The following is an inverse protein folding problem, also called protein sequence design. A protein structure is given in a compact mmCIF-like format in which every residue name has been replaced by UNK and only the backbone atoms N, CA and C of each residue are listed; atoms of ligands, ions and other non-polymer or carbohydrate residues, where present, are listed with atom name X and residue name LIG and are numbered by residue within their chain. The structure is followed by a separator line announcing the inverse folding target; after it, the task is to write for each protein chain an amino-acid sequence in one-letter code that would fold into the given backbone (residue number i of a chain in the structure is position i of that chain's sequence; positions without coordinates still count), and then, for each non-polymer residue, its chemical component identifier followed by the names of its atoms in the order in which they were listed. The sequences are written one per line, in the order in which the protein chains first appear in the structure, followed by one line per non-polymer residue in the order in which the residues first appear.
data_IF_424656074478
#
_entry.id   IF_424656074478
#
_cell.length_a   1.000
_cell.length_b   1.000
_cell.length_c   1.000
_cell.angle_alpha   90.00
_cell.angle_beta   90.00
_cell.angle_gamma   90.00
#
_symmetry.space_group_name_H-M   'P 1'
#
loop_
_entity.id
_entity.type
_entity.pdbx_description
1 polymer ?
#
# COMPACT_ATOMS: atom_id res chain seq x y z
N UNK A 1 -13.95 -5.31 0.80
CA UNK A 1 -14.37 -5.92 -0.90
C UNK A 1 -15.00 -6.57 -1.05
N UNK A 2 -16.38 -6.90 -0.09
CA UNK A 2 -17.11 -7.85 -0.62
C UNK A 2 -18.25 -7.54 -1.76
N UNK A 3 -18.18 -6.77 -2.55
CA UNK A 3 -18.63 -6.38 -3.34
C UNK A 3 -17.89 -6.80 -5.02
N UNK A 4 -16.87 -7.60 -4.93
CA UNK A 4 -16.00 -7.73 -6.11
C UNK A 4 -16.81 -9.51 -7.20
N UNK A 5 -17.27 -9.14 -8.23
CA UNK A 5 -17.75 -10.11 -9.12
C UNK A 5 -16.92 -10.51 -9.20
N UNK A 6 -16.30 -11.46 -8.54
CA UNK A 6 -15.29 -13.11 -9.01
C UNK A 6 -15.60 -13.64 -10.33
N UNK A 7 -16.69 -14.01 -11.08
CA UNK A 7 -17.37 -14.51 -11.88
C UNK A 7 -16.94 -13.70 -13.18
N UNK A 8 -17.78 -12.69 -13.27
CA UNK A 8 -17.12 -11.68 -13.94
C UNK A 8 -15.45 -11.68 -14.27
N UNK A 9 -14.51 -11.48 -13.22
CA UNK A 9 -13.56 -11.28 -13.40
C UNK A 9 -12.86 -12.42 -14.10
N UNK A 10 -13.13 -13.23 -13.76
CA UNK A 10 -12.54 -15.08 -14.28
C UNK A 10 -12.88 -14.99 -15.87
N UNK A 11 -14.50 -14.49 -15.89
CA UNK A 11 -14.17 -14.71 -17.47
C UNK A 11 -13.80 -13.91 -18.87
N UNK A 12 -13.20 -12.64 -18.15
CA UNK A 12 -12.87 -11.55 -18.20
C UNK A 12 -11.52 -11.60 -18.46
N UNK A 13 -10.71 -12.33 -17.88
CA UNK A 13 -9.29 -12.99 -17.67
C UNK A 13 -9.18 -13.88 -18.79
N UNK A 14 -9.75 -15.16 -18.73
CA UNK A 14 -10.02 -16.31 -19.48
C UNK A 14 -9.64 -15.69 -21.09
N UNK A 15 -10.70 -15.03 -21.29
CA UNK A 15 -10.77 -14.28 -22.50
C UNK A 15 -9.12 -13.36 -22.93
N UNK A 16 -8.53 -12.82 -21.88
CA UNK A 16 -7.26 -12.62 -22.42
C UNK A 16 -6.55 -13.46 -22.44
N UNK A 17 -6.77 -14.77 -21.64
CA UNK A 17 -5.88 -15.84 -21.65
C UNK A 17 -5.47 -16.53 -23.38
N UNK A 18 -6.84 -16.55 -23.22
CA UNK A 18 -6.94 -17.78 -24.58
C UNK A 18 -6.61 -16.79 -26.31
N UNK A 19 -6.58 -14.89 -25.69
CA UNK A 19 -6.30 -14.14 -26.99
C UNK A 19 -4.24 -14.85 -27.09
N UNK A 20 -4.08 -14.83 -26.39
CA UNK A 20 -2.50 -14.79 -25.90
C UNK A 20 -1.61 -16.16 -26.56
N UNK A 21 -1.07 -15.70 -27.54
CA UNK A 21 -0.21 -16.92 -27.88
C UNK A 21 1.32 -16.87 -27.42
N UNK A 22 1.10 -17.52 -25.96
CA UNK A 22 1.84 -17.60 -24.74
C UNK A 22 3.04 -18.61 -24.72
N UNK A 23 3.97 -18.63 -24.46
CA UNK A 23 4.75 -20.15 -24.50
C UNK A 23 5.79 -19.55 -23.82
N UNK A 24 5.89 -21.39 -22.73
CA UNK A 24 6.87 -20.88 -21.24
C UNK A 24 7.70 -21.17 -21.46
N UNK A 25 8.99 -20.94 -22.01
CA UNK A 25 10.34 -20.93 -22.48
C UNK A 25 10.64 -19.23 -22.66
N UNK A 26 10.78 -18.80 -21.52
CA UNK A 26 10.62 -16.92 -21.41
C UNK A 26 12.60 -16.62 -21.35
N UNK A 27 13.50 -15.96 -22.02
CA UNK A 27 14.30 -15.23 -21.80
C UNK A 27 13.95 -14.17 -20.93
N UNK A 28 15.04 -13.74 -20.20
CA UNK A 28 15.19 -12.68 -19.80
C UNK A 28 14.26 -11.14 -20.48
N UNK A 29 14.00 -10.74 -21.64
CA UNK A 29 13.48 -9.75 -21.65
C UNK A 29 12.11 -10.46 -22.19
N UNK A 30 11.72 -11.17 -22.29
CA UNK A 30 10.31 -11.85 -22.77
C UNK A 30 9.74 -12.23 -21.34
N UNK A 31 10.24 -12.50 -19.84
CA UNK A 31 10.31 -12.53 -18.65
C UNK A 31 9.21 -11.38 -18.21
N UNK A 32 10.34 -10.01 -18.57
CA UNK A 32 9.72 -8.72 -18.42
C UNK A 32 8.08 -8.64 -18.88
N UNK A 33 8.35 -8.67 -20.36
CA UNK A 33 7.52 -8.59 -20.94
C UNK A 33 5.81 -9.13 -20.41
N UNK A 34 6.74 -10.64 -20.18
CA UNK A 34 5.31 -11.30 -19.57
C UNK A 34 4.81 -10.95 -18.45
N UNK A 35 5.39 -10.56 -17.40
CA UNK A 35 5.17 -9.97 -15.98
C UNK A 35 4.40 -8.51 -16.39
N UNK A 36 4.71 -7.67 -17.17
CA UNK A 36 4.04 -6.44 -17.50
C UNK A 36 2.65 -6.74 -18.00
N UNK A 37 2.64 -7.67 -19.15
CA UNK A 37 1.23 -8.40 -19.80
C UNK A 37 0.38 -8.95 -18.37
N UNK A 38 0.86 -9.80 -17.89
CA UNK A 38 -0.57 -10.70 -16.94
C UNK A 38 -0.41 -9.87 -16.20
N UNK A 39 0.39 -8.40 -15.53
CA UNK A 39 -0.16 -7.61 -14.53
C UNK A 39 -0.96 -6.72 -15.13
N UNK A 40 -0.96 -6.28 -16.66
CA UNK A 40 -1.93 -5.65 -16.72
C UNK A 40 -3.30 -6.16 -17.20
N UNK A 41 -3.54 -7.41 -18.02
CA UNK A 41 -4.21 -8.33 -17.53
C UNK A 41 -5.06 -8.79 -16.43
N UNK A 42 -4.94 -8.94 -15.53
CA UNK A 42 -5.15 -9.14 -14.00
C UNK A 42 -5.92 -7.44 -14.01
N UNK A 43 -5.36 -6.69 -13.73
CA UNK A 43 -5.98 -5.19 -13.52
C UNK A 43 -7.23 -4.93 -14.37
N UNK A 44 -6.42 -5.08 -15.45
CA UNK A 44 -8.18 -4.66 -16.53
C UNK A 44 -9.61 -5.56 -16.25
N UNK A 45 -9.11 -7.01 -16.09
CA UNK A 45 -9.97 -7.65 -15.40
C UNK A 45 -11.12 -7.39 -14.33
N UNK A 46 -9.89 -6.64 -13.08
CA UNK A 46 -10.56 -6.28 -11.91
C UNK A 46 -10.92 -5.05 -12.01
N UNK A 47 -10.41 -3.98 -13.28
CA UNK A 47 -11.23 -2.73 -13.04
C UNK A 47 -12.48 -3.03 -13.87
N UNK A 48 -13.37 -4.25 -14.69
CA UNK A 48 -14.15 -4.50 -14.71
C UNK A 48 -15.02 -5.35 -13.66
N UNK A 49 -14.66 -5.84 -13.08
CA UNK A 49 -15.33 -6.85 -12.03
C UNK A 49 -15.07 -6.20 -10.62
N UNK A 50 -14.23 -5.06 -10.41
CA UNK A 50 -14.53 -4.60 -9.01
C UNK A 50 -14.83 -3.54 -8.74
N UNK A 51 -16.14 -3.23 -7.97
CA UNK A 51 -16.53 -1.46 -7.99
C UNK A 51 -15.59 -0.68 -7.32
N UNK A 52 -15.33 0.32 -7.80
CA UNK A 52 -13.98 1.33 -7.17
C UNK A 52 -15.07 1.93 -6.16
N UNK A 53 -14.26 1.67 -4.66
CA UNK A 53 -15.15 2.44 -3.55
C UNK A 53 -15.02 3.73 -3.57
N UNK A 54 -17.06 3.63 -3.32
CA UNK A 54 -17.20 5.57 -2.88
C UNK A 54 -15.98 5.92 -2.08
N UNK A 55 -15.96 7.25 -2.11
CA UNK A 55 -15.10 7.62 -1.32
C UNK A 55 -16.02 7.33 0.03
N UNK A 56 -16.01 7.27 1.58
CA UNK A 56 -16.79 7.58 2.51
C UNK A 56 -17.17 9.12 2.44
N UNK A 57 -18.19 9.77 2.71
CA UNK A 57 -18.83 10.97 3.16
C UNK A 57 -17.91 11.45 4.32
N UNK A 58 -17.74 10.15 5.18
CA UNK A 58 -16.73 10.46 6.28
C UNK A 58 -15.46 10.69 6.35
N UNK A 59 -14.71 10.55 5.15
CA UNK A 59 -13.30 10.77 4.88
C UNK A 59 -13.31 12.24 4.64
N UNK A 60 -11.81 12.57 5.34
CA UNK A 60 -12.09 14.15 5.08
C UNK A 60 -12.66 15.24 4.10
N UNK A 61 -14.05 15.37 4.43
CA UNK A 61 -15.01 15.97 2.97
C UNK A 61 -14.40 17.19 2.29
N UNK A 62 -13.90 17.97 3.23
CA UNK A 62 -13.17 19.21 2.68
C UNK A 62 -11.82 19.09 2.12
N UNK A 63 -10.70 18.05 2.24
CA UNK A 63 -9.55 17.65 1.47
C UNK A 63 -9.99 17.58 -0.07
N UNK A 64 -9.01 18.30 -0.74
CA UNK A 64 -8.93 18.15 -2.17
C UNK A 64 -7.47 17.80 -2.92
N UNK A 65 -7.19 17.33 -4.01
CA UNK A 65 -6.33 17.06 -4.28
C UNK A 65 -5.26 18.13 -4.76
N UNK A 66 -6.03 19.18 -5.04
CA UNK A 66 -5.50 20.84 -4.73
C UNK A 66 -4.29 21.18 -3.63
N UNK A 67 -4.85 20.88 -2.11
CA UNK A 67 -4.74 21.03 -1.03
C UNK A 67 -3.22 19.92 -0.76
N UNK A 68 -3.34 18.72 -1.64
CA UNK A 68 -2.56 17.60 -1.96
C UNK A 68 -1.34 17.93 -1.95
N UNK A 69 -1.72 18.44 -2.96
CA UNK A 69 -0.60 19.62 -4.25
C UNK A 69 0.54 20.48 -3.21
N UNK A 70 -0.58 21.09 -2.72
CA UNK A 70 0.21 22.31 -1.88
C UNK A 70 0.35 22.19 -0.56
N UNK A 71 0.68 20.78 0.06
CA UNK A 71 0.69 20.50 1.34
C UNK A 71 2.19 20.01 0.79
N UNK A 72 2.46 19.09 0.03
CA UNK A 72 3.89 18.18 -0.78
C UNK A 72 4.66 19.95 -1.21
N UNK A 73 4.15 21.01 -1.79
CA UNK A 73 5.10 21.93 -2.15
C UNK A 73 6.02 22.89 -0.59
N UNK A 74 4.60 23.10 0.27
CA UNK A 74 5.09 23.63 1.35
C UNK A 74 6.51 22.44 2.15
N UNK A 75 6.00 21.36 2.39
CA UNK A 75 7.50 20.30 2.73
C UNK A 75 8.20 20.21 2.16
N UNK A 76 8.37 20.52 0.51
CA UNK A 76 9.40 20.47 -0.17
C UNK A 76 10.67 21.91 0.20
N UNK A 77 9.66 23.44 0.28
CA UNK A 77 10.38 24.23 0.74
C UNK A 77 10.74 24.26 2.08
N UNK A 78 10.35 23.97 3.55
CA UNK A 78 10.09 23.30 4.61
C UNK A 78 12.13 22.96 4.26
N UNK A 79 12.02 21.55 3.89
CA UNK A 79 12.84 20.85 3.91
C UNK A 79 14.27 21.55 2.73
N UNK A 80 13.94 22.34 1.65
CA UNK A 80 14.86 23.27 1.36
C UNK A 80 15.89 24.36 2.20
N UNK A 81 14.78 24.69 2.89
CA UNK A 81 14.61 26.45 3.88
C UNK A 81 16.04 25.34 5.31
N UNK A 82 15.68 24.22 5.46
CA UNK A 82 16.40 23.19 6.68
C UNK A 82 17.86 22.99 6.04
N UNK A 83 18.42 22.66 5.14
CA UNK A 83 19.25 22.86 4.59
C UNK A 83 20.07 23.71 3.99
N UNK A 84 19.90 25.08 4.02
CA UNK A 84 19.84 26.33 3.49
C UNK A 84 20.77 27.35 4.62
N UNK A 85 21.20 28.07 4.34
CA UNK A 85 22.35 29.10 5.02
C UNK A 85 21.91 30.49 4.93
N UNK A 86 22.63 31.31 5.11
CA UNK A 86 22.83 32.89 5.38
C UNK A 86 21.48 33.46 4.18
N UNK A 87 21.79 34.58 3.50
CA UNK A 87 20.51 34.98 3.02
C UNK A 87 19.45 33.84 2.10
N UNK A 88 20.25 32.74 1.55
CA UNK A 88 19.23 31.86 0.79
C UNK A 88 18.67 31.15 1.88
N UNK A 89 18.48 30.94 2.49
CA UNK A 89 17.36 30.73 4.21
C UNK A 89 16.30 31.75 4.37
N UNK A 90 17.15 33.04 4.40
CA UNK A 90 16.14 34.00 4.57
C UNK A 90 15.13 33.74 3.10
N UNK A 91 15.58 34.64 2.26
CA UNK A 91 15.05 33.87 0.90
C UNK A 91 13.43 32.68 0.78
N UNK A 92 14.17 31.31 1.53
CA UNK A 92 13.60 30.58 1.28
C UNK A 92 12.16 30.61 2.50
N UNK A 93 13.05 31.36 3.71
CA UNK A 93 11.54 31.37 5.02
C UNK A 93 10.50 32.75 4.63
N UNK A 94 10.85 33.55 3.62
CA UNK A 94 9.93 33.99 3.49
C UNK A 94 8.74 33.75 1.94
N UNK A 95 9.44 32.73 0.95
CA UNK A 95 8.10 32.23 0.48
C UNK A 95 7.72 31.08 1.15
N UNK A 96 8.02 30.17 2.30
CA UNK A 96 7.54 29.47 3.13
C UNK A 96 6.59 30.22 4.08
N UNK A 97 6.66 31.35 4.22
CA UNK A 97 5.75 32.11 4.79
C UNK A 97 4.26 32.11 4.24
N UNK A 98 4.66 32.95 2.97
CA UNK A 98 3.80 33.08 1.93
C UNK A 98 2.86 31.93 1.62
N UNK A 99 3.38 30.75 1.30
CA UNK A 99 2.71 29.64 0.82
C UNK A 99 2.02 28.78 2.20
N UNK A 100 2.37 29.22 2.84
CA UNK A 100 2.06 28.62 4.33
C UNK A 100 0.43 29.38 4.56
N UNK A 101 0.70 30.67 4.44
CA UNK A 101 -0.21 31.80 4.68
C UNK A 101 -1.61 31.60 3.26
N UNK A 102 -1.04 31.31 2.16
CA UNK A 102 -2.10 30.54 1.29
C UNK A 102 -2.91 29.67 1.56
N UNK A 103 -1.51 28.70 1.41
CA UNK A 103 -2.48 27.12 2.24
C UNK A 103 -3.45 27.22 3.41
N UNK A 104 -3.21 28.16 4.21
CA UNK A 104 -4.04 27.98 5.20
C UNK A 104 -5.29 28.68 5.00
N UNK A 105 -5.08 29.82 4.06
CA UNK A 105 -6.63 30.33 3.12
C UNK A 105 -7.27 29.16 2.61
N UNK A 106 -6.53 28.71 1.40
CA UNK A 106 -7.27 27.42 0.82
C UNK A 106 -7.73 26.36 1.17
N UNK A 107 -7.34 25.74 3.37
CA UNK A 107 -8.22 25.41 3.71
C UNK A 107 -9.10 25.79 4.25
N UNK A 108 -9.39 27.05 4.72
CA UNK A 108 -10.01 28.02 5.24
C UNK A 108 -11.52 27.53 4.23
N UNK A 109 -11.25 28.07 3.17
CA UNK A 109 -12.42 28.38 2.01
C UNK A 109 -12.61 26.62 1.74
N UNK A 110 -11.37 25.88 1.38
CA UNK A 110 -11.86 24.23 0.76
C UNK A 110 -13.09 23.99 1.63
N UNK A 111 -13.09 24.15 2.92
CA UNK A 111 -13.87 23.83 4.59
C UNK A 111 -15.09 24.00 4.30
N UNK A 112 -15.37 25.51 3.87
CA UNK A 112 -16.38 26.61 3.67
C UNK A 112 -17.13 26.04 3.12
N UNK A 113 -16.63 25.66 1.43
CA UNK A 113 -17.25 24.93 0.11
C UNK A 113 -17.76 23.73 0.90
N UNK A 114 -17.06 23.00 1.04
CA UNK A 114 -17.42 21.52 1.42
C UNK A 114 -18.56 21.57 2.47
N UNK A 115 -18.59 22.23 3.57
CA UNK A 115 -19.49 22.32 4.78
C UNK A 115 -20.95 23.33 3.85
N UNK A 116 -20.78 24.12 2.72
CA UNK A 116 -22.26 25.01 2.12
C UNK A 116 -22.89 23.71 0.86
N UNK A 117 -22.03 22.76 0.72
CA UNK A 117 -22.35 21.12 -0.20
C UNK A 117 -22.83 20.77 0.55
N UNK A 118 -22.38 20.05 2.02
CA UNK A 118 -23.13 19.46 2.83
C UNK A 118 -24.58 19.73 3.17
N UNK A 119 -24.47 20.80 3.62
CA UNK A 119 -26.00 21.36 4.17
C UNK A 119 -27.07 21.47 2.87
N UNK A 120 -26.35 21.85 2.11
CA UNK A 120 -27.27 21.87 0.23
C UNK A 120 -27.79 20.58 0.22
N UNK A 121 -26.90 19.49 0.46
CA UNK A 121 -27.34 18.21 -0.06
C UNK A 121 -27.89 17.42 0.64
N UNK A 122 -27.74 17.15 2.26
CA UNK A 122 -28.36 16.67 3.34
C UNK A 122 -29.24 17.21 4.23
N UNK A 123 -29.22 18.97 4.14
CA UNK A 123 -29.87 19.77 5.44
C UNK A 123 -31.31 20.02 4.92
N UNK A 124 -31.78 19.35 3.57
CA UNK A 124 -33.30 19.41 3.17
C UNK A 124 -34.04 18.70 2.99
N UNK A 125 -33.73 17.02 3.49
CA UNK A 125 -34.17 15.59 3.99
C UNK A 125 -33.74 15.25 5.58
N UNK A 126 -32.46 15.65 6.26
CA UNK A 126 -32.27 15.19 7.02
C UNK A 126 -31.56 16.34 8.43
N UNK A 127 -32.44 17.14 9.08
CA UNK A 127 -32.40 18.02 10.01
C UNK A 127 -31.41 17.31 11.37
N UNK A 128 -31.60 16.38 11.76
CA UNK A 128 -31.01 15.82 12.78
C UNK A 128 -29.85 14.71 12.21
N UNK A 129 -29.51 14.77 11.36
CA UNK A 129 -28.68 14.11 9.76
C UNK A 129 -26.98 14.00 10.60
N UNK A 130 -26.20 14.52 9.42
CA UNK A 130 -24.74 14.30 9.52
C UNK A 130 -24.42 15.70 9.59
N UNK A 131 -25.31 17.12 9.48
CA UNK A 131 -24.44 18.24 9.20
C UNK A 131 -24.79 18.45 10.72
N UNK A 132 -25.96 18.42 11.49
CA UNK A 132 -25.95 18.09 13.17
C UNK A 132 -25.13 17.34 14.02
N UNK A 133 -24.79 16.05 13.60
CA UNK A 133 -23.93 15.19 14.48
C UNK A 133 -22.70 15.27 14.28
N UNK A 134 -21.96 16.64 14.04
CA UNK A 134 -20.95 17.16 13.28
C UNK A 134 -20.66 18.64 14.02
N UNK A 135 -21.48 19.22 14.21
CA UNK A 135 -21.61 20.76 15.25
C UNK A 135 -21.65 20.34 16.28
N UNK A 136 -22.38 19.36 16.96
CA UNK A 136 -23.21 18.80 18.48
C UNK A 136 -22.11 18.59 19.17
N UNK A 137 -21.16 18.24 18.71
CA UNK A 137 -19.41 17.44 18.97
C UNK A 137 -19.71 16.22 19.83
N UNK A 138 -21.08 15.50 19.35
CA UNK A 138 -21.24 13.99 19.42
C UNK A 138 -20.43 12.94 19.47
N UNK A 139 -19.55 13.85 18.17
CA UNK A 139 -18.22 12.22 17.90
C UNK A 139 -17.26 12.51 19.12
N UNK A 140 -16.80 11.63 20.16
CA UNK A 140 -15.70 11.70 20.46
C UNK A 140 -14.54 11.11 19.47
N UNK A 141 -13.38 12.17 19.82
CA UNK A 141 -12.11 11.61 18.73
C UNK A 141 -11.90 10.65 19.32
N UNK A 142 -11.36 9.43 18.32
CA UNK A 142 -10.62 8.83 18.87
C UNK A 142 -9.39 9.13 19.50
N UNK A 143 -9.86 9.03 21.21
CA UNK A 143 -8.59 9.39 21.71
C UNK A 143 -7.38 8.30 21.98
N UNK A 144 -6.44 8.39 21.44
CA UNK A 144 -5.09 7.71 21.83
C UNK A 144 -4.87 8.19 23.36
N UNK A 145 -5.33 7.63 24.27
CA UNK A 145 -5.06 8.00 25.59
C UNK A 145 -3.83 6.82 25.68
N UNK A 146 -3.02 8.02 25.46
CA UNK A 146 -1.91 8.00 26.66
C UNK A 146 -1.62 8.21 28.18
N UNK A 147 -2.60 6.59 28.73
CA UNK A 147 -2.64 7.46 29.90
C UNK A 147 -1.66 7.00 30.93
N UNK A 148 -1.18 8.30 31.59
CA UNK A 148 -0.30 8.37 33.03
C UNK A 148 0.26 10.29 32.78
N UNK A 149 0.06 10.03 33.73
CA UNK A 149 0.60 11.48 34.34
C UNK A 149 1.42 11.21 34.42
N UNK A 150 2.52 12.55 34.28
CA UNK A 150 4.28 12.52 34.30
C UNK A 150 5.38 11.07 33.85
N UNK A 151 4.73 11.17 32.55
CA UNK A 151 6.02 10.32 31.84
C UNK A 151 6.02 11.51 30.48
N UNK A 152 7.41 12.11 30.36
CA UNK A 152 7.51 12.59 28.78
C UNK A 152 7.58 11.41 27.81
N UNK A 153 7.57 12.07 26.68
CA UNK A 153 7.10 11.38 25.62
C UNK A 153 8.49 10.67 25.36
N UNK A 154 9.38 10.96 25.70
CA UNK A 154 10.79 10.37 26.01
C UNK A 154 10.35 8.86 26.34
N UNK A 155 10.45 8.86 27.91
CA UNK A 155 10.32 8.42 28.65
C UNK A 155 9.12 6.69 27.89
N UNK A 156 8.04 7.68 27.76
CA UNK A 156 6.59 6.73 26.79
C UNK A 156 6.69 6.09 25.88
N UNK A 157 7.83 7.00 24.82
CA UNK A 157 8.25 5.84 23.74
C UNK A 157 9.63 4.80 24.09
N UNK A 158 10.68 5.34 24.94
CA UNK A 158 11.16 4.25 25.28
C UNK A 158 10.78 2.78 26.20
N UNK A 159 10.11 3.00 26.81
CA UNK A 159 9.30 1.86 27.57
C UNK A 159 8.97 1.15 26.12
N UNK A 160 7.47 2.29 25.66
CA UNK A 160 7.05 1.04 24.26
C UNK A 160 7.93 0.45 23.09
N UNK A 161 9.21 1.21 22.97
CA UNK A 161 10.27 0.46 22.63
C UNK A 161 10.45 -0.85 23.07
N UNK A 162 10.88 -0.50 24.26
CA UNK A 162 11.84 -1.81 25.18
C UNK A 162 10.54 -2.70 25.40
N UNK A 163 9.12 -2.31 25.51
CA UNK A 163 8.14 -3.84 25.46
C UNK A 163 7.73 -4.09 24.28
N UNK A 164 7.74 -3.65 22.85
CA UNK A 164 7.84 -4.15 21.76
C UNK A 164 8.27 -4.49 21.13
N UNK A 165 9.78 -4.04 21.16
CA UNK A 165 11.34 -4.44 20.40
C UNK A 165 12.55 -4.69 21.38
N UNK A 166 11.97 -5.87 22.30
CA UNK A 166 13.03 -6.46 23.11
C UNK A 166 14.43 -6.72 22.72
N UNK A 167 15.40 -6.18 22.88
CA UNK A 167 17.05 -6.80 22.76
C UNK A 167 17.39 -8.44 22.57
N UNK A 168 17.37 -8.40 21.60
CA UNK A 168 17.89 -9.86 21.16
C UNK A 168 18.65 -10.60 21.72
N UNK A 169 18.43 -11.70 22.83
CA UNK A 169 19.31 -12.38 23.93
C UNK A 169 19.31 -13.46 23.48
N UNK A 170 20.93 -13.85 23.23
CA UNK A 170 20.55 -15.69 23.14
C UNK A 170 20.39 -16.17 24.36
N UNK A 171 20.55 -15.90 25.31
CA UNK A 171 20.12 -16.54 26.77
C UNK A 171 18.71 -16.59 26.78
N UNK A 172 17.81 -16.11 26.61
CA UNK A 172 16.17 -15.89 26.86
C UNK A 172 15.72 -16.17 25.45
N UNK A 173 16.76 -16.95 24.77
CA UNK A 173 16.15 -17.36 23.33
C UNK A 173 15.02 -18.89 23.97
N UNK A 174 13.58 -19.03 23.02
CA UNK A 174 13.29 -20.67 23.13
C UNK A 174 13.56 -21.25 22.07
N UNK A 175 13.19 -22.46 22.15
CA UNK A 175 13.74 -23.27 21.11
C UNK A 175 13.32 -23.00 19.20
N UNK A 176 12.42 -22.23 19.16
CA UNK A 176 12.24 -22.24 17.83
C UNK A 176 13.06 -20.17 17.35
N UNK A 177 13.21 -19.75 18.33
CA UNK A 177 14.03 -18.86 18.11
C UNK A 177 15.64 -19.38 17.31
N UNK A 178 16.10 -20.49 18.29
CA UNK A 178 17.21 -21.45 18.33
C UNK A 178 17.53 -21.56 16.84
N UNK A 179 16.78 -22.45 16.32
CA UNK A 179 15.96 -23.02 15.52
C UNK A 179 16.36 -21.93 13.96
N UNK A 180 15.90 -20.90 14.14
CA UNK A 180 15.52 -19.84 12.98
C UNK A 180 17.04 -19.40 12.98
N UNK A 181 17.60 -19.09 14.01
CA UNK A 181 18.84 -18.27 14.06
C UNK A 181 19.93 -19.82 13.53
N UNK A 182 19.88 -20.60 14.00
CA UNK A 182 20.82 -21.66 13.40
C UNK A 182 20.13 -21.68 11.88
N UNK A 183 19.73 -21.84 11.33
CA UNK A 183 18.49 -21.53 9.70
C UNK A 183 19.03 -20.68 9.12
N UNK A 184 19.27 -19.44 9.78
CA UNK A 184 19.89 -17.99 9.12
C UNK A 184 21.51 -18.16 8.93
N UNK A 185 22.50 -18.80 10.43
CA UNK A 185 23.66 -18.79 10.18
C UNK A 185 24.24 -19.93 9.24
N UNK A 186 23.26 -20.85 9.03
CA UNK A 186 23.64 -22.28 8.36
C UNK A 186 24.00 -21.96 6.90
N UNK A 187 22.83 -20.46 6.62
CA UNK A 187 23.04 -20.09 5.35
C UNK A 187 22.10 -21.67 4.32
N UNK A 188 21.72 -20.88 3.27
CA UNK A 188 21.21 -22.16 1.96
C UNK A 188 22.44 -22.78 1.87
N UNK A 189 22.09 -24.48 2.02
CA UNK A 189 23.18 -25.27 1.65
C UNK A 189 24.09 -25.07 0.37
N UNK A 190 24.84 -24.72 -0.04
CA UNK A 190 25.33 -24.43 -1.66
C UNK A 190 25.24 -26.18 -1.71
N UNK A 191 24.32 -26.75 -2.02
CA UNK A 191 24.43 -28.13 -3.03
C UNK A 191 24.68 -27.53 -4.64
N UNK A 192 25.45 -28.35 -4.77
CA UNK A 192 25.47 -28.08 -6.44
C UNK A 192 24.45 -28.22 -7.24
N UNK A 193 22.79 -28.89 -7.00
CA UNK A 193 21.62 -29.47 -7.27
C UNK A 193 21.40 -28.36 -7.60
N UNK A 194 20.66 -28.58 -9.27
CA UNK A 194 20.15 -27.67 -10.13
C UNK A 194 18.94 -27.71 -9.39
N UNK A 195 17.98 -26.28 -9.22
CA UNK A 195 17.01 -25.83 -8.44
C UNK A 195 16.10 -26.18 -9.08
N UNK A 196 15.49 -27.28 -8.15
CA UNK A 196 14.03 -27.50 -8.23
C UNK A 196 12.91 -27.16 -8.87
N UNK A 197 12.47 -26.89 -10.26
CA UNK A 197 11.06 -26.54 -10.22
C UNK A 197 9.94 -26.59 -9.24
N UNK A 198 9.61 -25.28 -9.19
CA UNK A 198 8.09 -25.20 -8.33
C UNK A 198 6.88 -25.73 -8.80
N UNK A 199 6.49 -26.25 -8.06
CA UNK A 199 5.30 -26.68 -8.49
C UNK A 199 3.83 -26.01 -8.43
N UNK A 200 2.93 -26.33 -8.82
CA UNK A 200 1.64 -25.54 -8.86
C UNK A 200 1.48 -25.38 -7.42
N UNK A 201 1.37 -26.36 -6.63
CA UNK A 201 0.98 -27.11 -5.28
C UNK A 201 1.49 -25.62 -4.32
N UNK A 202 3.46 -25.59 -4.72
CA UNK A 202 3.83 -24.29 -3.64
C UNK A 202 3.36 -22.81 -4.28
N UNK A 203 3.63 -22.63 -5.15
CA UNK A 203 3.19 -21.49 -5.78
C UNK A 203 1.57 -20.83 -5.13
N UNK A 204 0.42 -22.20 -5.50
CA UNK A 204 -0.54 -21.81 -4.79
C UNK A 204 -0.45 -21.83 -3.18
N UNK A 205 0.06 -22.59 -2.40
CA UNK A 205 0.28 -22.28 -1.24
C UNK A 205 1.02 -20.85 -0.50
N UNK A 206 1.96 -20.44 -1.33
CA UNK A 206 2.42 -19.34 -0.98
C UNK A 206 1.47 -17.63 -1.36
N UNK A 207 0.67 -18.17 -2.65
CA UNK A 207 -0.39 -16.99 -2.39
C UNK A 207 -1.62 -17.51 -1.72
N UNK A 208 -2.17 -18.51 -0.82
CA UNK A 208 -3.12 -18.56 0.28
C UNK A 208 -2.53 -18.21 1.68
N UNK A 209 -0.83 -18.44 1.77
CA UNK A 209 -0.11 -17.37 3.17
C UNK A 209 -0.01 -16.15 3.17
N UNK A 210 -0.38 -15.96 2.15
CA UNK A 210 -0.56 -13.92 1.68
C UNK A 210 -1.75 -13.41 2.28
N UNK A 211 -2.03 -12.57 3.26
CA UNK A 211 -3.29 -12.20 3.98
C UNK A 211 -4.40 -11.21 2.81
N UNK A 212 -5.32 -11.84 2.80
CA UNK A 212 -5.94 -11.23 1.85
C UNK A 212 -6.23 -9.90 1.61
N UNK A 213 -6.44 -8.77 2.76
CA UNK A 213 -6.74 -7.22 3.20
C UNK A 213 -4.96 -6.63 3.11
N UNK A 214 -4.13 -7.33 3.03
CA UNK A 214 -2.48 -6.38 3.43
C UNK A 214 -2.57 -5.29 2.07
N UNK A 215 -1.92 -4.62 1.88
CA UNK A 215 -1.86 -3.82 0.99
C UNK A 215 -1.43 -4.34 -0.25
N UNK A 216 -1.62 -3.69 -1.60
CA UNK A 216 -0.85 -4.15 -2.86
C UNK A 216 -0.04 -3.66 -2.77
N UNK A 217 1.16 -4.04 -3.26
CA UNK A 217 2.18 -3.42 -4.11
C UNK A 217 1.52 -2.29 -5.00
N UNK A 218 2.83 -1.65 -6.10
CA UNK A 218 3.02 -0.64 -6.65
C UNK A 218 2.11 -0.72 -7.79
N UNK A 219 2.32 -2.24 -8.50
CA UNK A 219 1.61 -3.01 -9.26
C UNK A 219 -0.02 -3.19 -8.98
N UNK A 220 -0.86 -3.05 -7.59
CA UNK A 220 -2.04 -2.56 -7.32
C UNK A 220 -2.74 -3.83 -7.10
N UNK A 221 -1.62 -5.23 -7.93
CA UNK A 221 -2.60 -6.59 -7.74
C UNK A 221 -2.31 -7.02 -5.95
N UNK A 222 -4.06 -7.64 -5.84
CA UNK A 222 -3.49 -8.00 -4.29
C UNK A 222 -3.86 -9.73 -4.33
N UNK A 223 -3.70 -10.16 -2.89
CA UNK A 223 -3.65 -11.30 -2.94
C UNK A 223 -5.45 -11.97 -3.15
N UNK A 224 -6.35 -11.40 -3.09
CA UNK A 224 -7.51 -11.87 -3.33
C UNK A 224 -7.43 -11.78 -4.66
N UNK A 225 -7.17 -10.32 -5.94
CA UNK A 225 -6.99 -10.93 -7.57
C UNK A 225 -5.97 -12.25 -7.97
N UNK A 226 -5.30 -12.05 -7.22
CA UNK A 226 -3.94 -13.66 -7.45
C UNK A 226 -5.15 -15.12 -7.22
N UNK A 227 -6.07 -14.87 -6.05
CA UNK A 227 -6.35 -16.28 -5.65
C UNK A 227 -7.59 -16.50 -6.74
N UNK A 228 -8.35 -15.65 -6.96
CA UNK A 228 -9.74 -14.93 -8.19
C UNK A 228 -9.09 -15.94 -9.32
N UNK A 229 -8.03 -15.34 -9.64
CA UNK A 229 -6.90 -15.29 -11.10
C UNK A 229 -6.74 -17.38 -11.33
N UNK A 230 -5.97 -18.03 -10.03
CA UNK A 230 -5.28 -18.78 -9.85
C UNK A 230 -5.75 -19.84 -10.48
N UNK A 231 -7.52 -19.55 -10.65
CA UNK A 231 -8.09 -21.28 -11.47
C UNK A 231 -7.86 -20.86 -13.11
N UNK A 232 -7.36 -19.85 -13.60
CA UNK A 232 -7.12 -20.07 -15.09
C UNK A 232 -6.24 -19.40 -15.55
N UNK A 233 -5.09 -18.80 -14.41
CA UNK A 233 -3.34 -18.24 -14.26
C UNK A 233 -2.45 -19.29 -13.94
N UNK A 234 -3.05 -20.52 -13.71
CA UNK A 234 -1.77 -21.35 -13.03
C UNK A 234 -0.39 -21.71 -13.69
N UNK A 235 -0.80 -22.26 -14.94
CA UNK A 235 0.31 -22.51 -15.76
C UNK A 235 1.11 -21.87 -16.12
N UNK A 236 0.44 -20.65 -17.05
CA UNK A 236 1.46 -19.49 -17.15
C UNK A 236 2.01 -18.77 -15.85
N UNK A 237 1.41 -18.36 -14.79
CA UNK A 237 2.20 -18.76 -13.85
C UNK A 237 3.32 -19.04 -12.85
N UNK A 238 3.05 -20.51 -12.89
CA UNK A 238 3.91 -21.66 -12.60
C UNK A 238 5.36 -21.74 -13.59
N UNK A 239 4.88 -21.56 -14.86
CA UNK A 239 5.86 -21.56 -15.83
C UNK A 239 7.04 -20.04 -15.96
N UNK A 240 6.10 -19.13 -15.70
CA UNK A 240 6.61 -17.46 -15.42
C UNK A 240 7.48 -17.94 -14.34
N UNK A 241 7.57 -18.54 -13.30
CA UNK A 241 7.96 -18.46 -11.62
C UNK A 241 8.99 -19.69 -12.17
N UNK A 242 9.08 -20.01 -12.65
CA UNK A 242 10.36 -21.36 -13.01
C UNK A 242 10.97 -20.62 -14.07
N UNK A 243 10.93 -19.98 -15.07
CA UNK A 243 11.65 -19.71 -15.85
C UNK A 243 12.25 -18.03 -14.82
N UNK A 244 12.11 -17.54 -14.32
CA UNK A 244 12.44 -16.73 -13.39
C UNK A 244 13.67 -17.76 -12.67
N UNK A 245 13.60 -18.70 -12.01
CA UNK A 245 14.12 -19.40 -11.62
C UNK A 245 15.28 -19.77 -12.29
N UNK A 246 14.96 -20.53 -13.34
CA UNK A 246 15.82 -21.00 -14.38
C UNK A 246 17.14 -20.06 -14.84
N UNK A 247 16.50 -18.80 -15.08
CA UNK A 247 17.42 -17.82 -15.50
C UNK A 247 18.02 -17.36 -14.98
N UNK A 248 17.92 -17.55 -13.54
CA UNK A 248 18.35 -16.66 -11.98
C UNK A 248 17.95 -15.44 -12.25
N UNK A 249 16.75 -14.81 -12.84
CA UNK A 249 16.40 -13.26 -13.00
C UNK A 249 14.98 -13.18 -12.29
N UNK A 250 15.47 -11.95 -11.98
CA UNK A 250 14.38 -11.26 -11.10
C UNK A 250 13.99 -9.61 -12.05
N UNK A 251 11.96 -10.21 -12.20
CA UNK A 251 11.36 -8.74 -13.50
C UNK A 251 12.03 -7.43 -12.55
N UNK A 252 11.91 -6.37 -13.49
CA UNK A 252 12.31 -5.15 -13.49
C UNK A 252 11.12 -4.42 -12.37
N UNK A 253 10.00 -5.05 -12.72
CA UNK A 253 8.99 -4.57 -12.20
C UNK A 253 8.93 -4.91 -10.87
N UNK A 254 9.35 -5.88 -10.57
CA UNK A 254 9.06 -6.55 -8.80
C UNK A 254 10.46 -5.59 -7.87
N UNK A 255 11.72 -5.53 -8.62
CA UNK A 255 12.52 -4.76 -7.64
C UNK A 255 12.53 -3.32 -7.87
N UNK A 256 11.70 -2.74 -8.27
CA UNK A 256 11.77 -1.89 -8.11
C UNK A 256 10.69 -1.08 -7.15
N UNK A 257 12.16 -0.18 -6.10
CA UNK A 257 11.92 0.71 -5.11
C UNK A 257 11.81 1.94 -5.37
N UNK A 258 10.55 2.86 -4.67
CA UNK A 258 10.84 4.22 -5.04
C UNK A 258 11.37 4.93 -4.13
N UNK A 259 11.90 6.24 -4.65
CA UNK A 259 12.79 7.01 -4.25
C UNK A 259 12.17 8.13 -3.43
#
# INVERSE_FOLDING_TARGET
MGKADWSKFRTGLEKCLDTSSWTPALTPAAIDAEVTWITRSLMEAAQLAIPRSRPSPFRTWWWTPALRKEKRTIRRTRKMMARAEGLARQALAEIYRHRRRAYTKSIKVAKKEAWRKLVTARGRGDPWGLPYKLVSGKRKPAGIFITQEDSTWTEAASRLLNALVPDDSTVAENRDHQRIRDYVNEGPTSSNEEPLAFSQEEIKNAIWRCAKKKAPGEDGVTAEILRAAWVSAKERLTALYNSCLKESYFPKAWTKILP
#
